data_IF_293754537951
#
_entry.id   IF_293754537951
#
_cell.length_a   1.000
_cell.length_b   1.000
_cell.length_c   1.000
_cell.angle_alpha   90.00
_cell.angle_beta   90.00
_cell.angle_gamma   90.00
#
_symmetry.space_group_name_H-M   'P 1'
#
loop_
_entity.id
_entity.type
_entity.pdbx_description
1 polymer ?
#
# COMPACT_ATOMS: atom_id res chain seq x y z
N UNK A 1 2.01 53.46 22.39
CA UNK A 1 1.58 52.56 22.34
C UNK A 1 1.76 51.18 21.54
N UNK A 2 2.97 50.68 21.80
CA UNK A 2 2.97 49.50 21.25
C UNK A 2 1.79 48.29 21.86
N UNK A 3 0.75 47.85 21.47
CA UNK A 3 0.35 46.76 22.29
C UNK A 3 1.27 45.12 22.33
N UNK A 4 1.60 44.95 23.86
CA UNK A 4 2.37 43.64 24.19
C UNK A 4 2.03 43.01 24.06
N UNK A 5 0.70 42.54 23.24
CA UNK A 5 -0.13 41.31 23.69
C UNK A 5 -0.17 40.29 22.06
N UNK A 6 -0.12 40.89 20.93
CA UNK A 6 0.23 40.21 19.67
C UNK A 6 0.94 38.78 19.76
N UNK A 7 0.69 38.00 20.02
CA UNK A 7 1.45 36.52 19.77
C UNK A 7 1.49 36.78 18.28
N UNK A 8 2.62 36.38 17.90
CA UNK A 8 2.94 36.17 16.30
C UNK A 8 2.05 35.27 15.61
N UNK A 9 2.02 35.33 14.36
CA UNK A 9 0.92 34.39 13.89
C UNK A 9 1.05 33.26 13.66
N UNK A 10 2.52 32.63 14.04
CA UNK A 10 2.63 31.65 13.70
C UNK A 10 3.00 30.72 15.46
N UNK A 11 2.94 31.35 16.18
CA UNK A 11 2.67 31.34 17.64
C UNK A 11 0.98 30.86 17.83
N UNK A 12 1.05 31.98 17.64
CA UNK A 12 -0.85 31.71 17.77
C UNK A 12 -1.33 30.41 16.96
N UNK A 13 -0.74 30.47 15.59
CA UNK A 13 -1.31 28.82 14.72
C UNK A 13 -0.99 27.76 15.76
N UNK A 14 0.08 27.28 16.03
CA UNK A 14 0.63 26.17 17.08
C UNK A 14 -0.18 25.70 17.98
N UNK A 15 -0.98 27.37 19.42
CA UNK A 15 -1.14 26.90 20.46
C UNK A 15 -2.83 26.65 19.93
N UNK A 16 -3.11 27.22 18.83
CA UNK A 16 -4.48 26.81 18.18
C UNK A 16 -4.35 24.74 17.98
N UNK A 17 -3.48 24.67 17.30
CA UNK A 17 -3.22 23.36 16.90
C UNK A 17 -3.14 22.63 18.05
N UNK A 18 -2.69 23.20 19.15
CA UNK A 18 -2.03 22.05 20.16
C UNK A 18 -3.33 22.09 20.74
N UNK A 19 -4.21 23.24 21.31
CA UNK A 19 -6.04 22.92 21.81
C UNK A 19 -6.40 21.99 21.04
N UNK A 20 -6.77 21.88 19.93
CA UNK A 20 -7.15 20.78 19.03
C UNK A 20 -6.84 19.99 18.98
N UNK A 21 -5.51 19.45 19.25
CA UNK A 21 -4.71 18.29 18.91
C UNK A 21 -5.12 17.62 20.47
N UNK A 22 -5.35 17.92 21.47
CA UNK A 22 -6.25 18.00 23.06
C UNK A 22 -7.15 17.61 22.57
N UNK A 23 -8.31 18.17 21.88
CA UNK A 23 -9.89 17.64 22.20
C UNK A 23 -10.43 16.71 21.00
N UNK A 24 -9.56 16.86 19.70
CA UNK A 24 -9.37 15.43 18.73
C UNK A 24 -9.20 14.42 18.67
N UNK A 25 -7.65 14.96 18.94
CA UNK A 25 -6.75 13.34 19.27
C UNK A 25 -6.06 12.99 18.19
N UNK A 26 -6.54 11.52 17.34
CA UNK A 26 -6.03 11.07 16.27
C UNK A 26 -7.26 11.17 15.11
N UNK A 27 -7.89 12.16 14.89
CA UNK A 27 -8.79 12.50 14.08
C UNK A 27 -8.39 13.22 13.46
N UNK A 28 -7.68 13.11 12.77
CA UNK A 28 -6.43 13.86 11.60
C UNK A 28 -7.41 14.44 10.74
N UNK A 29 -8.71 13.77 10.08
CA UNK A 29 -9.41 14.66 9.43
C UNK A 29 -10.13 16.51 10.30
N UNK A 30 -10.55 16.22 11.35
CA UNK A 30 -10.00 17.46 11.80
C UNK A 30 -9.06 18.27 12.40
N UNK A 31 -8.31 18.02 12.42
CA UNK A 31 -7.14 18.51 12.65
C UNK A 31 -6.61 19.18 11.44
N UNK A 32 -6.66 18.76 10.13
CA UNK A 32 -5.96 18.46 9.24
C UNK A 32 -6.06 20.62 9.01
N UNK A 33 -7.00 21.33 8.61
CA UNK A 33 -6.92 22.72 9.15
C UNK A 33 -6.14 23.24 10.18
N UNK A 34 -5.86 22.61 11.23
CA UNK A 34 -5.11 23.87 11.78
C UNK A 34 -3.92 23.37 11.11
N UNK A 35 -3.54 22.37 11.60
CA UNK A 35 -1.89 21.74 10.79
C UNK A 35 -2.20 23.11 9.43
N UNK A 36 -2.35 22.81 8.33
CA UNK A 36 -2.37 24.04 7.10
C UNK A 36 -2.05 25.53 7.56
N UNK A 37 -2.91 25.69 8.22
CA UNK A 37 -2.69 26.96 9.14
C UNK A 37 -1.26 27.62 9.92
N UNK A 38 -1.05 26.53 10.20
CA UNK A 38 0.38 26.39 11.78
C UNK A 38 1.20 26.53 10.18
N UNK A 39 0.77 25.55 8.52
CA UNK A 39 1.91 25.56 7.87
C UNK A 39 2.13 26.86 7.20
N UNK A 40 1.15 27.30 6.88
CA UNK A 40 0.85 28.31 6.47
C UNK A 40 1.52 29.72 6.91
N UNK A 41 1.33 29.57 8.30
CA UNK A 41 1.97 30.64 9.50
C UNK A 41 4.07 30.53 9.57
N UNK A 42 3.66 29.49 8.55
CA UNK A 42 5.46 28.90 8.61
C UNK A 42 6.31 28.12 9.62
N UNK A 43 5.03 27.28 10.31
CA UNK A 43 5.78 26.52 11.13
C UNK A 43 5.85 25.17 10.16
N UNK A 44 7.57 24.24 10.57
CA UNK A 44 8.23 23.47 10.84
C UNK A 44 7.23 22.14 10.05
N UNK A 45 7.85 21.53 10.10
CA UNK A 45 7.16 19.94 10.03
C UNK A 45 7.30 19.11 11.35
N UNK A 46 8.48 19.52 12.13
CA UNK A 46 9.16 19.27 13.16
C UNK A 46 8.24 19.98 14.37
N UNK A 47 7.66 21.04 14.32
CA UNK A 47 6.92 22.21 15.38
C UNK A 47 5.73 21.01 15.29
N UNK A 48 5.12 21.00 14.25
CA UNK A 48 3.89 20.34 14.10
C UNK A 48 3.97 18.73 14.63
N UNK A 49 5.15 18.03 14.18
CA UNK A 49 4.84 16.77 14.96
C UNK A 49 5.34 16.89 16.82
N UNK A 50 6.01 18.05 17.18
CA UNK A 50 5.90 18.46 18.78
C UNK A 50 4.75 18.84 19.09
N UNK A 51 3.65 19.27 19.09
CA UNK A 51 2.39 19.53 18.81
C UNK A 51 1.20 18.52 18.76
N UNK A 52 1.75 17.79 18.45
CA UNK A 52 0.40 16.53 17.92
C UNK A 52 1.21 15.18 18.75
N UNK A 53 2.23 15.36 19.33
CA UNK A 53 3.25 14.00 20.23
C UNK A 53 3.46 13.25 19.08
N UNK A 54 3.78 13.96 17.88
CA UNK A 54 4.25 12.58 16.83
C UNK A 54 6.13 12.48 17.16
N UNK A 55 6.45 10.89 16.54
CA UNK A 55 7.87 11.26 16.93
C UNK A 55 9.04 11.42 15.80
N UNK A 56 8.31 12.60 14.69
CA UNK A 56 9.56 13.16 14.02
C UNK A 56 9.03 14.00 12.87
N UNK A 57 9.48 14.83 12.61
CA UNK A 57 8.75 15.28 11.67
C UNK A 57 8.22 14.77 10.08
N UNK A 58 9.32 13.71 9.67
CA UNK A 58 8.79 12.86 8.79
C UNK A 58 7.49 12.03 8.90
N UNK A 59 6.97 11.93 10.07
CA UNK A 59 5.82 11.06 10.86
C UNK A 59 4.55 12.42 10.43
N UNK A 60 4.71 13.32 10.55
CA UNK A 60 4.14 14.59 10.74
C UNK A 60 3.76 14.60 9.20
N UNK A 61 4.72 15.07 8.49
CA UNK A 61 4.37 15.12 6.84
C UNK A 61 3.63 13.88 6.33
N UNK A 62 4.08 12.29 6.66
CA UNK A 62 3.27 11.52 6.21
C UNK A 62 1.89 11.66 6.51
N UNK A 63 1.52 11.91 7.87
CA UNK A 63 0.26 11.84 8.15
C UNK A 63 -0.38 13.32 7.36
N UNK A 64 -0.25 14.54 7.53
CA UNK A 64 -0.74 15.63 7.56
C UNK A 64 -0.03 16.59 5.90
N UNK A 65 0.97 15.84 5.37
CA UNK A 65 1.38 16.52 3.53
C UNK A 65 0.19 16.53 3.11
N UNK A 66 0.49 17.34 2.06
CA UNK A 66 -0.13 17.70 0.21
C UNK A 66 -0.26 16.50 -0.76
N UNK A 67 0.43 15.26 -0.24
CA UNK A 67 0.32 13.98 -0.97
C UNK A 67 0.17 12.98 -0.13
N UNK A 68 -1.01 13.05 0.68
CA UNK A 68 -1.34 11.37 0.86
C UNK A 68 -2.15 11.15 -0.22
N UNK A 69 -2.71 11.58 -0.54
CA UNK A 69 -4.35 11.30 -1.54
C UNK A 69 -3.34 10.56 -3.12
N UNK A 70 -2.21 11.67 -3.02
CA UNK A 70 -1.24 11.43 -4.42
C UNK A 70 -0.80 10.02 -4.44
N UNK A 71 -0.08 9.82 -2.85
CA UNK A 71 1.10 8.67 -2.72
C UNK A 71 -0.01 7.36 -2.45
N UNK A 72 -1.39 7.70 -1.90
CA UNK A 72 -2.08 6.23 -2.30
C UNK A 72 -2.61 5.97 -3.23
N UNK A 73 -3.04 6.75 -4.10
CA UNK A 73 -2.94 6.40 -5.01
C UNK A 73 -1.78 5.99 -6.32
N UNK A 74 -0.83 6.41 -5.91
CA UNK A 74 0.52 5.80 -7.03
C UNK A 74 0.74 4.70 -6.15
N UNK A 75 0.57 4.40 -4.91
CA UNK A 75 0.77 3.09 -3.99
C UNK A 75 -0.24 2.22 -4.83
N UNK A 76 -2.05 2.22 -5.22
CA UNK A 76 -2.34 1.76 -5.72
C UNK A 76 -2.42 1.39 -6.86
N UNK A 77 -1.51 2.08 -8.03
CA UNK A 77 -1.63 2.09 -9.24
C UNK A 77 -0.13 1.13 -9.35
N UNK A 78 0.75 1.34 -8.65
CA UNK A 78 1.82 0.33 -8.40
C UNK A 78 1.89 -0.95 -8.18
N UNK A 79 0.80 -0.84 -6.67
CA UNK A 79 0.40 -2.62 -6.68
C UNK A 79 -0.54 -2.82 -7.76
N UNK A 80 -1.44 -2.43 -7.92
CA UNK A 80 -2.04 -2.82 -9.71
C UNK A 80 -1.40 -2.90 -10.96
N UNK A 81 -0.54 -2.25 -11.01
CA UNK A 81 0.93 -2.73 -11.93
C UNK A 81 1.92 -4.33 -11.41
N UNK A 82 1.93 -4.13 -10.52
CA UNK A 82 2.76 -5.43 -9.64
C UNK A 82 1.81 -6.78 -10.30
N UNK A 83 0.55 -6.11 -9.48
CA UNK A 83 -0.28 -7.47 -10.40
C UNK A 83 -0.15 -7.88 -11.47
N UNK A 84 0.79 -8.08 -12.11
CA UNK A 84 1.51 -8.71 -13.74
C UNK A 84 0.36 -9.48 -13.88
N UNK A 85 -0.56 -9.35 -14.83
CA UNK A 85 -1.49 -10.33 -15.18
C UNK A 85 -0.98 -11.50 -15.47
N UNK A 86 -1.68 -12.43 -15.27
CA UNK A 86 -2.07 -13.87 -15.77
C UNK A 86 -1.82 -14.42 -17.41
N UNK A 87 -1.22 -15.30 -17.96
CA UNK A 87 -0.70 -15.37 -19.42
C UNK A 87 -2.36 -15.04 -20.10
N UNK A 88 -1.87 -14.30 -20.94
CA UNK A 88 -3.11 -13.14 -21.49
C UNK A 88 -4.05 -14.16 -22.50
N UNK A 89 -3.79 -15.84 -22.72
CA UNK A 89 -4.62 -16.63 -22.90
C UNK A 89 -4.84 -17.78 -22.04
N UNK A 90 -5.83 -18.60 -22.10
CA UNK A 90 -6.01 -19.72 -21.16
C UNK A 90 -4.67 -20.65 -21.51
N UNK A 91 -4.41 -21.59 -20.29
CA UNK A 91 -3.28 -22.22 -20.66
C UNK A 91 -3.54 -23.52 -21.03
N UNK A 92 -2.47 -24.48 -22.13
CA UNK A 92 -3.54 -25.19 -23.07
C UNK A 92 -3.71 -26.31 -22.85
N UNK A 93 -4.12 -26.61 -20.73
CA UNK A 93 -3.92 -27.66 -19.94
C UNK A 93 -4.74 -27.01 -19.20
N UNK A 94 -4.52 -28.27 -17.83
CA UNK A 94 -5.06 -27.82 -16.27
C UNK A 94 -3.96 -28.17 -15.28
N UNK A 95 -4.49 -27.51 -14.16
CA UNK A 95 -3.57 -27.94 -12.84
C UNK A 95 -2.72 -28.95 -12.58
N UNK A 96 -1.81 -29.39 -12.05
CA UNK A 96 -1.86 -30.87 -11.20
C UNK A 96 -3.27 -30.82 -10.24
N UNK A 97 -3.38 -30.03 -9.65
CA UNK A 97 -4.79 -29.72 -8.48
C UNK A 97 -5.97 -30.31 -9.35
N UNK A 98 -6.01 -29.49 -10.31
CA UNK A 98 -7.57 -30.42 -11.47
C UNK A 98 -7.44 -31.20 -11.69
N UNK A 99 -6.28 -31.51 -12.26
CA UNK A 99 -6.01 -33.41 -12.79
C UNK A 99 -5.96 -33.73 -11.99
N UNK A 100 -5.84 -33.62 -10.39
CA UNK A 100 -5.57 -34.61 -9.77
C UNK A 100 -7.20 -35.03 -9.29
N UNK A 101 -8.02 -33.90 -9.31
CA UNK A 101 -9.66 -34.25 -8.95
C UNK A 101 -10.43 -34.68 -10.32
N UNK A 102 -9.65 -34.50 -11.44
CA UNK A 102 -10.49 -35.52 -12.59
C UNK A 102 -9.78 -37.01 -12.61
N UNK A 103 -8.63 -37.29 -12.29
CA UNK A 103 -7.99 -38.50 -12.21
C UNK A 103 -8.64 -39.05 -11.20
N UNK A 104 -8.96 -38.78 -9.64
CA UNK A 104 -9.39 -39.33 -8.60
C UNK A 104 -7.16 -39.14 -7.83
N UNK A 105 -6.71 -38.84 -7.89
CA UNK A 105 -5.31 -38.59 -8.10
C UNK A 105 -4.56 -37.81 -6.80
N UNK A 106 -3.51 -37.45 -6.00
CA UNK A 106 -3.23 -36.46 -5.27
C UNK A 106 -2.39 -35.58 -6.59
N UNK A 107 -2.47 -34.70 -6.36
CA UNK A 107 -1.34 -33.12 -6.93
C UNK A 107 0.20 -34.22 -7.31
N UNK A 108 0.32 -34.79 -6.04
CA UNK A 108 2.22 -34.77 -6.46
C UNK A 108 1.93 -36.05 -7.12
N UNK A 109 1.15 -36.71 -7.05
CA UNK A 109 1.38 -37.93 -7.83
C UNK A 109 0.92 -37.47 -9.26
N UNK A 110 0.27 -36.71 -9.88
CA UNK A 110 -0.20 -36.38 -11.10
C UNK A 110 0.97 -35.72 -11.50
N UNK A 111 1.61 -34.94 -10.75
CA UNK A 111 3.28 -34.33 -11.41
C UNK A 111 4.24 -35.47 -11.42
N UNK A 112 4.43 -36.61 -10.62
CA UNK A 112 5.23 -37.93 -10.81
C UNK A 112 5.22 -37.95 -12.05
N UNK A 113 3.62 -38.58 -12.07
CA UNK A 113 2.99 -39.03 -13.70
C UNK A 113 3.49 -38.55 -14.70
N UNK A 114 3.31 -37.33 -14.97
CA UNK A 114 3.62 -36.07 -15.63
C UNK A 114 4.98 -36.21 -16.10
N UNK A 115 6.17 -36.18 -15.10
CA UNK A 115 7.14 -36.04 -15.22
C UNK A 115 8.03 -37.53 -15.71
N UNK A 116 7.11 -38.71 -16.04
CA UNK A 116 7.48 -39.62 -16.75
C UNK A 116 6.91 -40.44 -17.34
N UNK A 117 5.74 -39.01 -18.13
CA UNK A 117 5.31 -39.03 -19.39
C UNK A 117 4.58 -39.69 -19.80
N UNK A 118 3.96 -40.54 -18.37
CA UNK A 118 2.57 -41.19 -18.29
C UNK A 118 1.30 -40.02 -18.51
N UNK A 119 1.22 -38.98 -18.48
CA UNK A 119 0.08 -37.67 -18.58
C UNK A 119 0.80 -36.72 -19.46
N UNK A 120 0.15 -36.38 -20.78
CA UNK A 120 0.77 -35.41 -21.78
C UNK A 120 0.91 -33.90 -20.76
N UNK A 121 1.75 -32.86 -20.79
CA UNK A 121 2.23 -32.15 -20.65
C UNK A 121 2.68 -30.96 -21.06
N UNK A 122 2.09 -29.44 -20.82
CA UNK A 122 2.40 -28.45 -21.44
C UNK A 122 3.28 -27.65 -20.91
N UNK A 123 4.39 -27.28 -20.40
CA UNK A 123 5.40 -25.95 -20.26
C UNK A 123 5.23 -24.85 -20.67
N UNK A 124 4.56 -24.05 -19.72
CA UNK A 124 4.65 -22.54 -19.83
C UNK A 124 5.82 -21.91 -19.52
N UNK A 125 6.25 -21.29 -20.63
CA UNK A 125 7.60 -20.35 -19.78
C UNK A 125 7.29 -19.25 -19.43
N UNK A 126 7.54 -18.74 -17.61
CA UNK A 126 7.26 -17.85 -17.57
C UNK A 126 8.14 -16.82 -17.33
N UNK A 127 8.39 -15.50 -17.63
CA UNK A 127 9.32 -14.12 -17.78
C UNK A 127 9.77 -13.77 -16.38
N UNK A 128 9.03 -14.69 -15.50
CA UNK A 128 9.69 -14.54 -14.27
C UNK A 128 10.68 -16.18 -13.57
N UNK A 129 10.93 -16.50 -14.66
CA UNK A 129 12.22 -18.40 -14.43
C UNK A 129 11.57 -19.04 -13.77
N UNK A 130 9.83 -18.90 -13.34
CA UNK A 130 9.16 -20.22 -12.69
C UNK A 130 8.60 -20.86 -13.66
N UNK A 131 8.78 -22.10 -14.74
CA UNK A 131 8.02 -22.51 -15.51
C UNK A 131 7.20 -22.97 -14.94
N UNK A 132 5.84 -23.11 -15.36
CA UNK A 132 4.42 -23.57 -15.07
C UNK A 132 4.38 -24.95 -16.19
N UNK A 133 4.29 -26.08 -15.13
CA UNK A 133 3.58 -27.09 -16.38
C UNK A 133 2.36 -27.64 -15.80
N UNK A 134 1.33 -27.55 -17.32
CA UNK A 134 -0.18 -28.07 -17.27
C UNK A 134 -0.31 -29.50 -17.63
N UNK A 135 -1.53 -29.77 -17.05
CA UNK A 135 -1.50 -31.27 -18.04
C UNK A 135 -2.96 -31.50 -18.53
N UNK A 136 -2.15 -32.18 -19.67
CA UNK A 136 -3.58 -32.70 -21.20
C UNK A 136 -4.06 -33.59 -20.78
N UNK A 137 -5.62 -33.60 -20.40
CA UNK A 137 -6.32 -35.19 -19.65
C UNK A 137 -6.77 -35.16 -21.37
N UNK A 138 -6.80 -36.52 -22.05
CA UNK A 138 -7.69 -36.98 -23.03
C UNK A 138 -9.05 -37.19 -23.06
#
# INVERSE_FOLDING_TARGET
MESPDALDPLTRALIELRVRAVIFGDAKEQLQPYVDAARDAGATWKQVAEVEGLANASSAHSTHGPKKKERNELMRLRQAAARRGGPKEPPPGISAVEAGKILGLDARTVKKKGERGEIRTATIKSASGNDRVFYILD
#
